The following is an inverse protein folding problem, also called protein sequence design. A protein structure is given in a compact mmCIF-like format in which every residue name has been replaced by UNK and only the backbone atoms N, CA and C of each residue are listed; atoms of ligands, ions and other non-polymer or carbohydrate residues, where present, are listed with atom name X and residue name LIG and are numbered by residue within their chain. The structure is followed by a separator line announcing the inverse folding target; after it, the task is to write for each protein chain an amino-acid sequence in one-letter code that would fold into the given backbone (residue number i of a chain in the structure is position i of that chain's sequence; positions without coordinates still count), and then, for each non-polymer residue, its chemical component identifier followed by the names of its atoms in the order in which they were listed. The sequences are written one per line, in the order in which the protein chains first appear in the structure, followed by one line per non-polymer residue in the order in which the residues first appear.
data_IF_144606490423
#
_entry.id   IF_144606490423
#
_cell.length_a   1.000
_cell.length_b   1.000
_cell.length_c   1.000
_cell.angle_alpha   90.00
_cell.angle_beta   90.00
_cell.angle_gamma   90.00
#
_symmetry.space_group_name_H-M   'P 1'
#
loop_
_entity.id
_entity.type
_entity.pdbx_description
1 polymer ?
#
# COMPACT_ATOMS: atom_id res chain seq x y z
N UNK A 1 -3.35 13.08 3.96
CA UNK A 1 -2.98 11.73 3.69
C UNK A 1 -3.78 10.40 2.93
N UNK A 2 -3.69 10.03 4.54
CA UNK A 2 -4.81 8.92 4.59
C UNK A 2 -6.64 9.07 4.39
N UNK A 3 -6.56 10.16 5.46
CA UNK A 3 -8.24 10.30 5.53
C UNK A 3 -8.46 11.35 4.60
N UNK A 4 -7.83 11.86 3.46
CA UNK A 4 -8.04 12.43 2.13
C UNK A 4 -8.12 11.22 1.16
N UNK A 5 -7.59 10.37 0.96
CA UNK A 5 -7.59 9.16 0.25
C UNK A 5 -8.28 8.17 0.22
N UNK A 6 -8.98 7.78 1.71
CA UNK A 6 -9.77 7.24 2.02
C UNK A 6 -11.09 7.99 2.07
N UNK A 7 -11.32 8.55 1.82
CA UNK A 7 -12.38 9.89 1.85
C UNK A 7 -12.60 9.91 0.07
N UNK A 8 -12.20 9.27 -1.26
CA UNK A 8 -12.33 8.97 -2.35
C UNK A 8 -11.84 10.98 -3.39
N UNK A 9 -11.06 11.66 -2.28
CA UNK A 9 -10.68 12.29 -3.05
C UNK A 9 -9.59 12.16 -4.19
N UNK A 10 -9.43 13.05 -5.32
CA UNK A 10 -8.05 12.64 -5.88
C UNK A 10 -7.17 13.39 -5.30
N UNK A 11 -5.76 12.77 -4.98
CA UNK A 11 -5.03 13.20 -4.19
C UNK A 11 -4.12 13.49 -5.10
N UNK A 12 -3.73 14.64 -5.58
CA UNK A 12 -2.37 14.45 -6.05
C UNK A 12 -0.80 14.85 -5.92
N UNK A 13 0.01 14.41 -5.93
CA UNK A 13 1.81 13.93 -5.52
C UNK A 13 2.16 14.65 -6.55
N UNK A 14 2.54 16.14 -5.58
CA UNK A 14 3.37 17.20 -6.26
C UNK A 14 5.15 17.30 -5.45
N UNK A 15 5.85 17.73 -6.24
CA UNK A 15 7.14 17.81 -6.19
C UNK A 15 7.34 18.59 -4.60
N UNK A 16 6.54 19.23 -3.77
CA UNK A 16 6.85 19.62 -2.69
C UNK A 16 6.47 18.91 -1.75
N UNK A 17 6.02 17.44 -1.95
CA UNK A 17 5.46 16.72 -1.02
C UNK A 17 6.73 15.76 -0.17
N UNK A 18 6.38 15.33 0.73
CA UNK A 18 7.28 14.47 1.72
C UNK A 18 7.13 13.27 0.63
N UNK A 19 8.39 12.25 -0.02
CA UNK A 19 8.26 11.11 -0.31
C UNK A 19 7.95 9.92 0.63
N UNK A 20 8.55 10.25 1.93
CA UNK A 20 8.30 9.20 3.16
C UNK A 20 6.85 9.32 3.22
N UNK A 21 5.97 10.51 3.04
CA UNK A 21 4.50 10.41 3.44
C UNK A 21 3.72 9.74 2.72
N UNK A 22 3.79 9.50 1.17
CA UNK A 22 3.60 8.80 0.05
C UNK A 22 3.93 6.91 0.06
N UNK A 23 5.16 7.27 0.44
CA UNK A 23 5.43 6.07 0.80
C UNK A 23 4.77 4.73 1.77
N UNK A 24 4.49 5.64 3.04
CA UNK A 24 3.74 5.45 4.31
C UNK A 24 2.55 4.83 3.78
N UNK A 25 1.94 6.22 3.15
CA UNK A 25 0.38 5.54 2.79
C UNK A 25 0.62 4.27 1.83
N UNK A 26 1.51 4.36 0.89
CA UNK A 26 1.39 3.34 -0.10
C UNK A 26 1.60 1.90 0.70
N UNK A 27 2.48 1.81 1.93
CA UNK A 27 2.55 0.30 2.77
C UNK A 27 1.08 0.17 3.71
N UNK A 28 0.76 1.03 3.92
CA UNK A 28 -0.28 1.08 4.76
C UNK A 28 -1.55 0.09 4.26
N UNK A 29 -1.99 1.22 2.99
CA UNK A 29 -2.98 0.62 1.69
C UNK A 29 -2.39 -1.11 1.82
N UNK A 30 -1.63 -1.28 1.48
CA UNK A 30 -1.28 -2.92 1.00
C UNK A 30 -0.93 -4.16 2.43
N UNK A 31 -1.11 -3.56 3.12
CA UNK A 31 -1.23 -4.01 4.62
C UNK A 31 -2.37 -4.42 5.20
N UNK A 32 -3.41 -3.22 5.14
CA UNK A 32 -4.73 -2.87 5.54
C UNK A 32 -5.75 -3.96 4.45
N UNK A 33 -5.41 -4.43 3.49
CA UNK A 33 -6.15 -5.43 2.50
C UNK A 33 -6.15 -6.37 3.03
N UNK A 34 -8.23 -6.72 2.97
CA UNK A 34 -8.64 -7.80 3.53
C UNK A 34 -7.60 -9.49 3.43
N UNK A 35 -6.99 -9.37 2.20
CA UNK A 35 -6.36 -10.65 2.11
C UNK A 35 -4.92 -10.09 1.46
N UNK A 36 -3.58 -10.74 1.79
CA UNK A 36 -2.17 -10.07 1.10
C UNK A 36 -2.29 -9.89 -0.20
N UNK A 37 -1.68 -8.71 -0.62
CA UNK A 37 -1.00 -9.15 -2.13
C UNK A 37 -0.80 -9.88 -2.80
N UNK A 38 -0.21 -10.86 -2.18
CA UNK A 38 0.37 -11.86 -2.97
C UNK A 38 -0.94 -13.16 -2.92
N UNK A 39 -1.57 -12.84 -1.96
CA UNK A 39 -2.91 -13.79 -1.98
C UNK A 39 -2.20 -15.08 -1.05
N UNK A 40 -3.39 -15.89 0.37
CA UNK A 40 -3.27 -16.83 0.91
C UNK A 40 -2.16 -17.94 0.36
N UNK A 41 -2.90 -18.55 -0.93
CA UNK A 41 -2.86 -19.30 -1.53
C UNK A 41 -1.72 -19.85 -1.65
N UNK A 42 -0.69 -18.63 -2.47
CA UNK A 42 0.56 -18.36 -3.03
C UNK A 42 1.42 -18.96 -1.56
N UNK A 43 1.37 -18.34 -0.66
CA UNK A 43 2.21 -18.22 0.69
C UNK A 43 3.54 -19.18 0.12
N UNK A 44 2.74 -20.40 0.46
CA UNK A 44 3.39 -21.42 0.01
C UNK A 44 4.82 -21.53 -0.95
N UNK A 45 4.11 -21.06 -2.06
CA UNK A 45 5.44 -20.96 -3.31
C UNK A 45 6.07 -20.32 -2.78
N UNK A 46 5.91 -19.17 -2.77
CA UNK A 46 6.91 -17.84 -2.36
C UNK A 46 7.67 -17.98 -1.24
N UNK A 47 7.31 -19.08 -0.10
CA UNK A 47 8.49 -19.12 0.77
C UNK A 47 9.50 -20.07 0.42
N UNK A 48 8.88 -21.16 -0.52
CA UNK A 48 9.68 -22.57 -1.00
C UNK A 48 11.31 -21.24 -2.02
N UNK A 49 11.13 -20.44 -2.75
CA UNK A 49 11.87 -19.91 -3.90
C UNK A 49 12.99 -19.45 -3.37
N UNK A 50 14.07 -20.32 -2.13
CA UNK A 50 15.20 -19.79 -1.83
C UNK A 50 16.16 -20.40 -2.47
#
# INVERSE_FOLDING_TARGET
MREEFDCGREVKISADQCPHDVATLLKEYFRDLPDPLLCRDLYQAFVHTQ
#
